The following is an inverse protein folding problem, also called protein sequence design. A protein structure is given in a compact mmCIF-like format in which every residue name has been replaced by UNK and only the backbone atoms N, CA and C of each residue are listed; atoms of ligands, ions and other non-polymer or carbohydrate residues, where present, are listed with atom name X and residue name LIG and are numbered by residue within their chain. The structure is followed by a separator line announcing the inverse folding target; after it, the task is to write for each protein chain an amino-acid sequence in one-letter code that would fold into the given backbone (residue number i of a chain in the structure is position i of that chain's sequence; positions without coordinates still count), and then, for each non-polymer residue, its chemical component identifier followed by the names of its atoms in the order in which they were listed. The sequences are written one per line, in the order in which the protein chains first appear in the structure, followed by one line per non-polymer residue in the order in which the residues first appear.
data_IF_449480227207
#
_entry.id   IF_449480227207
#
_cell.length_a   1.000
_cell.length_b   1.000
_cell.length_c   1.000
_cell.angle_alpha   90.00
_cell.angle_beta   90.00
_cell.angle_gamma   90.00
#
_symmetry.space_group_name_H-M   'P 1'
#
loop_
_entity.id
_entity.type
_entity.pdbx_description
1 polymer ?
#
# COMPACT_ATOMS: atom_id res chain seq x y z
N UNK A 1 -33.11 -0.85 12.63
CA UNK A 1 -33.03 0.48 11.78
C UNK A 1 -31.51 1.08 11.76
N UNK A 2 -31.86 2.03 13.07
CA UNK A 2 -30.96 2.90 13.28
C UNK A 2 -29.54 2.50 13.08
N UNK A 3 -28.90 1.33 13.81
CA UNK A 3 -27.32 0.89 13.81
C UNK A 3 -26.51 0.99 12.29
N UNK A 4 -27.68 0.25 11.51
CA UNK A 4 -26.88 -0.31 10.10
C UNK A 4 -27.19 1.09 9.30
N UNK A 5 -27.90 1.84 9.59
CA UNK A 5 -28.03 3.52 9.49
C UNK A 5 -26.94 3.95 9.54
N UNK A 6 -26.73 4.44 10.95
CA UNK A 6 -25.56 5.11 11.30
C UNK A 6 -24.16 4.77 10.59
N UNK A 7 -24.09 3.72 10.39
CA UNK A 7 -22.52 2.78 10.69
C UNK A 7 -22.62 3.38 8.61
N UNK A 8 -23.78 2.52 8.53
CA UNK A 8 -23.32 3.23 6.64
C UNK A 8 -23.36 4.66 6.09
N UNK A 9 -24.28 5.48 6.81
CA UNK A 9 -24.18 7.00 6.98
C UNK A 9 -22.51 7.41 7.37
N UNK A 10 -22.42 7.25 8.27
CA UNK A 10 -20.65 6.50 8.57
C UNK A 10 -19.52 6.54 7.91
N UNK A 11 -19.49 5.37 7.05
CA UNK A 11 -19.02 5.11 6.35
C UNK A 11 -18.85 5.95 5.16
N UNK A 12 -20.15 6.40 4.22
CA UNK A 12 -20.11 7.44 3.44
C UNK A 12 -19.46 8.18 3.25
N UNK A 13 -19.50 9.04 4.29
CA UNK A 13 -19.57 10.57 5.18
C UNK A 13 -17.62 10.55 5.20
N UNK A 14 -17.35 9.04 5.63
CA UNK A 14 -15.49 9.34 6.09
C UNK A 14 -14.80 8.67 4.12
N UNK A 15 -15.37 8.24 3.53
CA UNK A 15 -15.53 8.05 2.27
C UNK A 15 -15.42 9.34 1.36
N UNK A 16 -16.29 10.07 1.54
CA UNK A 16 -16.31 10.90 0.84
C UNK A 16 -15.21 11.96 1.20
N UNK A 17 -14.84 12.19 2.58
CA UNK A 17 -13.76 12.51 3.32
C UNK A 17 -12.57 12.35 2.48
N UNK A 18 -12.12 11.27 2.49
CA UNK A 18 -11.04 10.69 2.24
C UNK A 18 -10.82 11.16 0.34
N UNK A 19 -11.52 10.82 -0.18
CA UNK A 19 -11.61 11.01 -1.66
C UNK A 19 -11.64 12.82 -2.05
N UNK A 20 -12.31 13.89 -0.83
CA UNK A 20 -11.20 15.08 -0.84
C UNK A 20 -10.26 15.23 -0.45
N UNK A 21 -9.06 14.11 0.39
CA UNK A 21 -7.46 14.10 0.17
C UNK A 21 -6.72 13.85 -1.05
N UNK A 22 -7.56 13.92 -2.02
CA UNK A 22 -7.47 13.51 -3.44
C UNK A 22 -6.97 14.96 -3.60
N UNK A 23 -7.29 15.62 -3.69
CA UNK A 23 -7.07 17.48 -3.71
C UNK A 23 -6.08 18.10 -3.35
N UNK A 24 -5.76 17.95 -1.86
CA UNK A 24 -4.87 18.34 -0.99
C UNK A 24 -3.56 17.78 -1.62
N UNK A 25 -3.37 16.38 -1.39
CA UNK A 25 -2.21 15.36 -1.62
C UNK A 25 -1.85 15.22 -3.17
N UNK A 26 -2.66 15.32 -3.91
CA UNK A 26 -2.64 15.43 -5.50
C UNK A 26 -2.55 13.60 -5.92
N UNK A 27 -1.65 13.42 -6.57
CA UNK A 27 -1.80 12.15 -7.06
C UNK A 27 -1.67 10.92 -6.15
N UNK A 28 -0.85 11.10 -5.20
CA UNK A 28 -0.90 10.08 -4.21
C UNK A 28 -0.91 10.84 -2.66
N UNK A 29 -2.34 9.65 -2.22
CA UNK A 29 -3.50 10.36 -1.37
C UNK A 29 -3.70 9.16 -0.91
N UNK A 30 -4.20 9.26 0.77
CA UNK A 30 -4.57 8.07 1.59
C UNK A 30 -5.84 7.84 0.63
N UNK A 31 -5.40 6.38 0.31
CA UNK A 31 -7.03 5.45 0.52
C UNK A 31 -7.90 5.10 0.82
N UNK A 32 -9.20 4.68 0.53
CA UNK A 32 -10.45 4.34 1.86
C UNK A 32 -10.75 3.59 1.41
N UNK A 33 -10.87 1.82 1.58
CA UNK A 33 -11.39 1.00 1.48
C UNK A 33 -12.30 0.21 2.49
N UNK A 34 -13.80 0.14 2.35
CA UNK A 34 -14.49 -1.06 2.90
C UNK A 34 -14.36 -2.20 2.31
N UNK A 35 -13.29 -3.07 3.16
CA UNK A 35 -13.24 -4.38 3.00
C UNK A 35 -14.15 -5.84 2.79
N UNK A 36 -14.74 -5.13 4.64
CA UNK A 36 -16.13 -5.91 4.94
C UNK A 36 -16.97 -5.21 5.50
N UNK A 37 -18.14 -5.88 5.60
CA UNK A 37 -19.52 -5.45 6.36
C UNK A 37 -20.14 -6.08 6.96
N UNK A 38 -20.44 -5.96 8.11
CA UNK A 38 -21.28 -7.48 8.67
C UNK A 38 -22.24 -6.82 9.80
N UNK A 39 -23.13 -7.38 9.58
CA UNK A 39 -24.47 -7.06 10.57
C UNK A 39 -25.60 -7.88 10.57
N UNK A 40 -26.46 -7.74 11.86
CA UNK A 40 -27.58 -8.78 11.83
C UNK A 40 -27.73 -10.20 11.51
N UNK A 41 -28.27 -10.86 12.71
CA UNK A 41 -28.33 -12.48 12.30
C UNK A 41 -29.43 -13.45 11.42
N UNK A 42 -30.45 -12.33 11.91
CA UNK A 42 -31.84 -12.90 10.78
C UNK A 42 -32.74 -12.00 10.12
N UNK A 43 -33.32 -12.12 8.92
CA UNK A 43 -34.01 -11.28 7.81
C UNK A 43 -35.09 -10.71 8.73
N UNK A 44 -35.67 -11.36 9.83
CA UNK A 44 -37.01 -10.54 10.19
C UNK A 44 -36.52 -9.89 11.65
N UNK A 45 -35.58 -9.50 11.79
CA UNK A 45 -34.63 -8.92 13.24
C UNK A 45 -34.40 -7.19 12.40
N UNK A 46 -34.03 -6.55 13.30
CA UNK A 46 -33.41 -5.06 13.20
C UNK A 46 -32.13 -5.80 14.49
N UNK A 47 -31.02 -5.41 13.45
CA UNK A 47 -29.49 -5.30 13.53
C UNK A 47 -29.00 -4.66 15.08
N UNK A 48 -29.26 -5.39 16.19
CA UNK A 48 -27.84 -4.70 17.12
C UNK A 48 -26.85 -4.28 17.54
N UNK A 49 -26.10 -4.92 16.18
CA UNK A 49 -24.85 -4.91 16.02
C UNK A 49 -24.99 -4.70 14.87
N UNK A 50 -23.78 -3.87 14.08
CA UNK A 50 -22.76 -4.14 13.04
C UNK A 50 -21.40 -3.58 12.73
N UNK A 51 -20.69 -3.94 12.32
CA UNK A 51 -19.21 -4.01 11.80
C UNK A 51 -18.67 -4.00 10.59
N UNK A 52 -17.76 -3.08 10.37
CA UNK A 52 -17.07 -2.78 9.16
C UNK A 52 -15.89 -2.82 9.27
N UNK A 53 -14.74 -3.30 8.42
CA UNK A 53 -13.34 -3.48 8.43
C UNK A 53 -13.29 -2.20 6.91
N UNK A 54 -11.93 -1.70 7.57
CA UNK A 54 -11.42 -0.63 6.75
C UNK A 54 -10.14 -0.52 6.44
N UNK A 55 -9.49 -0.79 5.19
CA UNK A 55 -7.56 -0.74 4.59
C UNK A 55 -7.68 0.31 4.39
N UNK A 56 -6.84 1.69 5.06
CA UNK A 56 -6.40 2.93 4.68
C UNK A 56 -4.91 3.20 4.63
N UNK A 57 -5.01 3.43 2.98
CA UNK A 57 -3.11 3.23 2.65
C UNK A 57 -2.87 5.01 2.15
N UNK A 58 -1.48 5.30 3.28
CA UNK A 58 -1.34 6.23 3.13
C UNK A 58 0.08 6.52 3.06
N UNK A 59 0.35 7.57 2.17
CA UNK A 59 1.95 7.97 1.58
C UNK A 59 2.80 8.69 2.66
N UNK A 60 4.00 8.22 3.01
CA UNK A 60 5.16 8.47 3.75
C UNK A 60 5.26 9.94 4.17
N UNK A 61 4.44 11.10 3.62
CA UNK A 61 4.91 12.42 4.76
C UNK A 61 3.22 12.08 5.15
N UNK A 62 2.52 11.05 5.12
CA UNK A 62 1.99 11.19 6.30
C UNK A 62 1.94 10.10 7.78
N UNK A 63 1.08 10.82 8.68
CA UNK A 63 1.45 9.62 10.15
C UNK A 63 -0.10 8.72 10.24
N UNK A 64 0.44 8.13 10.38
CA UNK A 64 -0.68 6.27 11.06
C UNK A 64 -1.55 7.71 11.99
N UNK A 65 -1.19 8.09 12.93
CA UNK A 65 -1.69 8.47 14.22
C UNK A 65 -2.23 9.37 13.63
N UNK A 66 -1.86 10.42 12.89
CA UNK A 66 -2.41 11.61 12.32
C UNK A 66 -3.99 11.28 12.10
N UNK A 67 -3.74 10.32 11.09
CA UNK A 67 -5.19 10.10 10.30
C UNK A 67 -6.14 9.47 10.95
N UNK A 68 -5.89 8.33 12.01
CA UNK A 68 -6.82 7.89 13.02
C UNK A 68 -7.45 8.71 13.69
N UNK A 69 -6.41 10.00 14.07
CA UNK A 69 -6.78 10.74 14.74
C UNK A 69 -8.53 11.61 14.16
N UNK A 70 -7.99 11.86 12.78
CA UNK A 70 -8.89 12.28 12.00
C UNK A 70 -10.17 11.83 11.77
N UNK A 71 -9.53 10.21 11.56
CA UNK A 71 -10.88 9.00 11.15
C UNK A 71 -11.64 9.41 12.79
N UNK A 72 -11.11 9.53 13.59
CA UNK A 72 -11.88 9.60 15.10
C UNK A 72 -12.93 10.37 14.83
N UNK A 73 -12.58 11.67 14.86
CA UNK A 73 -13.14 13.29 14.83
C UNK A 73 -13.86 12.80 13.45
N UNK A 74 -13.83 12.22 12.78
CA UNK A 74 -15.13 12.13 11.62
C UNK A 74 -16.30 11.01 12.18
N UNK A 75 -15.88 10.43 12.65
CA UNK A 75 -17.15 9.02 13.10
C UNK A 75 -17.60 9.77 14.32
N UNK A 76 -16.67 10.41 15.04
CA UNK A 76 -17.19 11.16 16.90
C UNK A 76 -18.18 12.13 16.04
N UNK A 77 -19.12 11.97 14.92
CA UNK A 77 -20.51 12.83 14.72
C UNK A 77 -21.56 11.90 14.89
N UNK A 78 -21.06 10.84 14.55
CA UNK A 78 -22.50 9.34 14.50
C UNK A 78 -21.99 8.71 15.76
N UNK A 79 -23.44 9.15 16.69
CA UNK A 79 -23.59 8.80 18.21
C UNK A 79 -23.21 7.29 18.13
N UNK A 80 -22.92 6.39 19.28
CA UNK A 80 -23.13 5.05 19.05
C UNK A 80 -22.12 4.29 17.48
N UNK A 81 -21.63 5.08 17.20
CA UNK A 81 -20.16 4.66 16.50
C UNK A 81 -19.05 4.35 17.01
N UNK A 82 -18.34 3.51 17.28
CA UNK A 82 -16.61 3.90 17.40
C UNK A 82 -16.13 3.30 16.19
N UNK A 83 -14.63 3.58 16.35
CA UNK A 83 -13.36 3.39 15.96
C UNK A 83 -12.52 2.64 16.63
N UNK A 84 -11.65 1.39 16.34
CA UNK A 84 -10.01 1.35 16.60
C UNK A 84 -9.22 0.74 15.60
N UNK A 85 -7.91 0.69 16.02
CA UNK A 85 -7.19 0.52 15.25
C UNK A 85 -6.18 -1.24 15.10
N UNK A 86 -6.57 -1.96 14.53
CA UNK A 86 -6.27 -3.20 14.77
C UNK A 86 -4.48 -3.31 14.08
N UNK A 87 -4.57 -3.07 13.33
CA UNK A 87 -2.83 -3.32 12.53
C UNK A 87 -2.71 -1.62 12.05
N UNK A 88 -1.55 -1.46 12.53
CA UNK A 88 -0.53 -0.53 11.38
C UNK A 88 0.69 -0.60 11.21
N UNK A 89 1.15 -0.20 10.11
CA UNK A 89 2.48 -0.32 9.51
C UNK A 89 2.72 0.97 8.64
N UNK A 90 3.95 1.33 8.97
CA UNK A 90 4.43 2.55 8.18
C UNK A 90 4.77 2.79 6.72
N UNK A 91 4.47 3.54 5.82
CA UNK A 91 4.78 2.93 3.86
C UNK A 91 6.19 3.13 4.21
N UNK A 92 6.42 1.76 3.42
CA UNK A 92 7.89 1.88 2.64
C UNK A 92 8.36 3.08 2.22
N UNK A 93 9.18 3.25 2.06
CA UNK A 93 10.52 4.77 1.40
C UNK A 93 11.55 4.29 1.50
N UNK A 94 12.53 4.12 0.01
CA UNK A 94 13.58 3.97 -0.41
C UNK A 94 14.02 5.12 -0.62
N UNK A 95 15.56 5.16 0.02
CA UNK A 95 16.58 6.01 -0.64
C UNK A 95 17.27 5.26 -2.19
N UNK A 96 17.01 5.81 -3.33
CA UNK A 96 17.51 5.38 -4.49
C UNK A 96 18.80 5.90 -4.74
N UNK A 97 19.46 7.12 -3.65
CA UNK A 97 21.11 7.65 -4.21
C UNK A 97 21.44 6.10 -3.13
N UNK A 98 21.23 5.32 -2.87
CA UNK A 98 22.35 4.34 -1.92
C UNK A 98 22.94 3.27 -3.00
N UNK A 99 24.01 3.09 -3.03
CA UNK A 99 24.84 2.19 -4.05
C UNK A 99 24.38 1.06 -4.48
N UNK A 100 24.26 0.65 -4.18
CA UNK A 100 23.57 -0.87 -4.87
C UNK A 100 21.88 -0.30 -5.25
N UNK A 101 21.33 0.57 -4.79
CA UNK A 101 20.66 0.86 -6.01
C UNK A 101 20.62 1.51 -7.09
N UNK A 102 21.68 2.27 -6.80
CA UNK A 102 22.10 3.03 -8.23
C UNK A 102 23.24 2.18 -9.41
N UNK A 103 23.61 0.59 -8.40
CA UNK A 103 23.98 -0.17 -9.62
C UNK A 103 23.30 -1.06 -9.60
N UNK A 104 21.86 -1.23 -9.17
CA UNK A 104 20.74 -2.20 -9.95
C UNK A 104 20.70 -1.19 -10.70
N UNK A 105 20.62 0.08 -10.76
CA UNK A 105 20.01 0.76 -12.11
C UNK A 105 20.73 1.00 -13.49
N UNK A 106 21.87 0.66 -13.10
CA UNK A 106 22.97 0.70 -14.02
C UNK A 106 23.23 -0.57 -15.04
N UNK A 107 22.69 -1.87 -14.05
CA UNK A 107 22.99 -3.23 -14.21
C UNK A 107 21.61 -3.21 -15.43
N UNK A 108 20.35 -2.20 -14.97
CA UNK A 108 19.08 -3.06 -15.78
C UNK A 108 18.90 -2.29 -17.24
N UNK A 109 19.85 -1.00 -16.57
CA UNK A 109 19.85 0.17 -18.10
C UNK A 109 20.83 -0.22 -18.74
N UNK A 110 21.98 -1.25 -18.55
CA UNK A 110 22.83 -1.82 -19.63
C UNK A 110 21.87 -3.12 -20.14
N UNK A 111 21.47 -3.81 -19.68
CA UNK A 111 20.55 -5.16 -20.35
C UNK A 111 19.17 -4.96 -20.95
N UNK A 112 18.43 -3.67 -20.39
CA UNK A 112 17.54 -3.30 -21.18
C UNK A 112 17.45 -1.94 -22.27
N UNK A 113 18.65 -1.71 -22.04
CA UNK A 113 19.08 -0.62 -23.03
C UNK A 113 18.19 0.64 -23.36
N UNK A 114 17.31 1.11 -21.76
CA UNK A 114 16.66 1.81 -21.42
C UNK A 114 17.20 2.22 -19.70
N UNK A 115 16.43 3.36 -19.62
CA UNK A 115 16.71 3.63 -18.29
C UNK A 115 15.41 3.44 -17.81
N UNK A 116 15.38 2.75 -16.26
CA UNK A 116 14.57 2.05 -15.25
C UNK A 116 14.04 3.35 -14.65
N UNK A 117 12.75 4.08 -14.88
CA UNK A 117 11.72 5.22 -13.98
C UNK A 117 11.55 3.82 -12.62
N UNK A 118 11.26 5.17 -11.46
CA UNK A 118 10.71 4.94 -10.31
C UNK A 118 8.58 5.07 -10.48
N UNK A 119 8.44 4.29 -9.72
CA UNK A 119 6.90 4.50 -9.30
C UNK A 119 6.80 4.33 -8.26
N UNK A 120 5.54 5.24 -7.62
CA UNK A 120 4.78 5.12 -6.53
C UNK A 120 3.63 4.04 -6.70
N UNK A 121 3.60 3.31 -5.29
CA UNK A 121 2.47 2.21 -5.74
C UNK A 121 1.61 2.53 -4.41
N UNK A 122 0.09 2.33 -4.64
CA UNK A 122 -0.39 2.25 -3.44
C UNK A 122 -0.43 0.36 -2.83
N UNK A 123 -0.08 -0.03 -3.51
CA UNK A 123 0.02 -1.80 -3.08
C UNK A 123 0.72 -2.16 -1.71
N UNK A 124 0.28 -2.83 -1.04
CA UNK A 124 0.99 -3.50 0.25
C UNK A 124 2.13 -4.44 -0.09
N UNK A 125 3.41 -4.46 0.61
CA UNK A 125 4.11 -4.98 0.24
C UNK A 125 4.76 -6.11 1.50
N UNK A 126 5.54 -6.70 2.11
CA UNK A 126 6.47 -7.12 3.11
C UNK A 126 7.35 -6.39 3.23
N UNK A 127 7.84 -4.98 2.61
CA UNK A 127 9.03 -3.96 2.50
C UNK A 127 8.33 -3.84 3.80
N UNK A 128 7.47 -3.09 3.97
CA UNK A 128 6.71 -2.84 5.66
C UNK A 128 7.55 -2.92 6.59
N UNK A 129 7.77 -4.29 6.78
CA UNK A 129 8.60 -5.14 7.42
C UNK A 129 9.42 -4.82 7.73
N UNK A 130 10.60 -4.86 6.97
CA UNK A 130 11.91 -4.28 6.63
C UNK A 130 12.17 -2.57 6.91
N UNK A 131 10.93 -2.14 6.66
CA UNK A 131 11.14 -0.58 6.30
C UNK A 131 10.81 0.00 7.87
N UNK A 132 10.15 -0.75 8.79
CA UNK A 132 10.05 -0.67 10.31
C UNK A 132 11.58 -0.84 11.11
N UNK A 133 12.43 -1.97 10.24
CA UNK A 133 13.80 -1.93 10.62
C UNK A 133 14.82 -0.92 10.58
N UNK A 134 14.32 -0.03 9.67
CA UNK A 134 15.30 1.40 9.17
C UNK A 134 16.07 0.30 7.78
N UNK A 135 15.65 -1.12 7.46
CA UNK A 135 16.11 -2.15 6.60
C UNK A 135 15.70 -1.40 4.53
N UNK A 136 16.51 -1.00 4.03
CA UNK A 136 15.95 -0.31 2.36
C UNK A 136 15.64 -1.26 1.86
N UNK A 137 14.29 -1.44 1.17
CA UNK A 137 13.79 -2.40 0.24
C UNK A 137 13.28 -1.98 -0.88
N UNK A 138 14.06 -2.54 -2.23
CA UNK A 138 13.69 -1.71 -3.40
C UNK A 138 12.52 -2.82 -3.87
N UNK A 139 11.39 -2.92 -4.21
CA UNK A 139 10.07 -3.45 -4.90
C UNK A 139 10.25 -3.41 -6.12
N UNK A 140 10.76 -4.63 -6.65
CA UNK A 140 10.91 -5.23 -8.29
C UNK A 140 10.24 -6.17 -8.93
N UNK A 141 9.98 -5.38 -10.12
CA UNK A 141 8.90 -6.61 -10.75
C UNK A 141 9.14 -6.76 -12.22
N UNK A 142 9.01 -8.26 -13.28
CA UNK A 142 9.22 -7.84 -14.42
C UNK A 142 7.96 -7.40 -14.75
N UNK A 143 7.64 -7.38 -16.20
CA UNK A 143 6.60 -6.55 -17.04
C UNK A 143 5.60 -7.26 -16.52
N UNK A 144 4.16 -7.47 -16.23
CA UNK A 144 3.36 -7.69 -15.83
C UNK A 144 2.24 -7.17 -15.92
N UNK A 145 0.96 -7.90 -15.90
CA UNK A 145 -0.39 -7.11 -15.02
C UNK A 145 -1.62 -8.01 -15.17
N UNK A 146 -2.70 -7.43 -14.76
CA UNK A 146 -3.79 -7.99 -14.10
C UNK A 146 -3.86 -8.94 -12.67
N UNK A 147 -2.56 -7.92 -11.93
CA UNK A 147 -2.44 -8.59 -10.70
C UNK A 147 -3.48 -9.02 -9.81
N UNK A 148 -3.58 -10.14 -9.24
CA UNK A 148 -4.62 -10.86 -8.50
C UNK A 148 -5.89 -11.23 -9.14
N UNK A 149 -6.36 -10.72 -10.71
CA UNK A 149 -6.95 -11.98 -11.49
C UNK A 149 -7.09 -12.58 -11.76
N UNK A 150 -7.91 -13.48 -12.70
CA UNK A 150 -7.89 -14.90 -13.52
C UNK A 150 -7.27 -14.76 -14.44
N UNK A 151 -6.86 -13.29 -15.38
CA UNK A 151 -6.13 -13.37 -16.02
C UNK A 151 -4.73 -12.52 -15.83
N UNK A 152 -4.57 -12.69 -15.21
CA UNK A 152 -2.90 -12.16 -14.58
C UNK A 152 -1.97 -13.21 -15.76
N UNK A 153 -0.64 -12.06 -15.93
CA UNK A 153 0.13 -11.88 -16.76
C UNK A 153 0.92 -11.54 -16.84
N UNK A 154 2.33 -12.87 -17.09
CA UNK A 154 3.62 -12.07 -17.17
C UNK A 154 4.49 -12.11 -18.07
N UNK A 155 4.95 -11.55 -18.70
CA UNK A 155 5.94 -11.03 -20.18
C UNK A 155 7.19 -12.24 -20.09
N UNK A 156 7.33 -13.28 -20.58
CA UNK A 156 8.55 -14.04 -20.48
C UNK A 156 9.62 -13.80 -21.13
N UNK A 157 9.45 -13.06 -22.01
CA UNK A 157 10.92 -12.08 -22.12
C UNK A 157 11.30 -11.26 -21.27
N UNK A 158 10.60 -10.51 -21.14
CA UNK A 158 11.02 -9.49 -19.78
C UNK A 158 11.43 -10.06 -18.83
N UNK A 159 11.00 -11.33 -18.21
CA UNK A 159 11.16 -11.85 -17.12
C UNK A 159 12.69 -12.89 -17.22
N UNK A 160 12.97 -13.51 -18.36
CA UNK A 160 14.45 -13.41 -18.70
C UNK A 160 15.25 -12.56 -18.49
N UNK A 161 15.20 -11.17 -18.99
CA UNK A 161 15.95 -10.11 -18.83
C UNK A 161 15.72 -9.56 -17.15
N UNK A 162 14.92 -9.56 -16.78
CA UNK A 162 14.75 -9.82 -14.78
C UNK A 162 15.56 -10.22 -14.67
N UNK A 163 15.45 -11.67 -14.70
CA UNK A 163 16.24 -12.60 -14.19
C UNK A 163 18.19 -12.86 -14.50
N UNK A 164 18.41 -12.15 -15.47
CA UNK A 164 19.71 -11.81 -15.57
C UNK A 164 20.03 -10.09 -15.08
N UNK A 165 19.41 -9.38 -14.81
CA UNK A 165 19.34 -8.26 -14.31
C UNK A 165 19.88 -8.36 -12.40
N UNK A 166 19.08 -9.46 -11.97
CA UNK A 166 19.08 -9.94 -10.82
C UNK A 166 20.54 -10.49 -10.02
N UNK A 167 20.38 -11.56 -11.27
CA UNK A 167 21.60 -12.25 -11.17
C UNK A 167 23.11 -11.72 -11.26
N UNK A 168 22.73 -10.30 -12.38
CA UNK A 168 24.46 -9.82 -12.34
C UNK A 168 24.16 -8.76 -11.00
N UNK A 169 23.69 -8.36 -10.49
CA UNK A 169 23.39 -7.40 -9.76
C UNK A 169 23.88 -8.30 -7.99
N UNK A 170 22.68 -9.05 -8.16
CA UNK A 170 23.16 -10.00 -6.64
C UNK A 170 25.42 -10.52 -6.76
N UNK A 171 25.81 -10.78 -7.95
CA UNK A 171 26.89 -11.02 -7.91
C UNK A 171 27.77 -10.29 -7.92
N UNK A 172 27.69 -8.84 -8.42
CA UNK A 172 28.54 -7.69 -8.29
C UNK A 172 28.73 -7.17 -6.96
N UNK A 173 27.15 -7.57 -6.09
CA UNK A 173 27.44 -6.95 -4.52
C UNK A 173 28.21 -8.28 -3.94
N UNK A 174 28.14 -8.94 -3.68
CA UNK A 174 28.92 -9.96 -3.40
C UNK A 174 30.39 -10.67 -3.51
N UNK A 175 31.08 -10.21 -4.95
CA UNK A 175 32.30 -9.27 -5.02
C UNK A 175 32.62 -7.95 -4.42
N UNK A 176 32.07 -7.09 -4.62
CA UNK A 176 32.25 -5.86 -3.48
C UNK A 176 32.53 -6.01 -1.86
N UNK A 177 31.87 -6.80 -1.45
CA UNK A 177 31.54 -7.29 0.00
C UNK A 177 32.76 -8.46 0.39
N UNK A 178 33.87 -9.06 -0.58
CA UNK A 178 35.19 -9.28 -0.68
C UNK A 178 36.18 -8.52 -1.00
N UNK A 179 35.96 -7.39 -1.07
CA UNK A 179 37.59 -6.53 -1.71
C UNK A 179 37.88 -5.90 -0.28
N UNK A 180 37.05 -5.53 0.28
CA UNK A 180 37.09 -4.76 1.89
C UNK A 180 37.33 -5.87 2.94
#
# INVERSE_FOLDING_TARGET
VLFRSMLNEALQSTESYFKEQEKRYGSYYPTFNIGTIQGGEAVNQVPGHAEAKIDIRFPPSTSADSLFKELQEQIARFPGVTVEKIISAPPSQVDLQLPYFKSFKEIAKKIYSISIGTTRSHGASDARYFGEKGIPVLVIAPKGGEIHSEDEWIDLNDLKRFYTVMKQWVLDLTLEDRIQ
#
